data_IF_208158373984
#
_entry.id   IF_208158373984
#
_cell.length_a   1.000
_cell.length_b   1.000
_cell.length_c   1.000
_cell.angle_alpha   90.00
_cell.angle_beta   90.00
_cell.angle_gamma   90.00
#
_symmetry.space_group_name_H-M   'P 1'
#
loop_
_entity.id
_entity.type
_entity.pdbx_description
1 polymer ?
#
# COMPACT_ATOMS: atom_id res chain seq x y z
N UNK A 1 22.16 29.37 9.64
CA UNK A 1 22.65 28.49 8.78
C UNK A 1 21.42 27.20 9.41
N UNK A 2 20.38 26.57 9.27
CA UNK A 2 20.16 25.61 9.81
C UNK A 2 20.46 24.39 9.58
N UNK A 3 20.80 23.53 10.38
CA UNK A 3 21.29 22.27 9.49
C UNK A 3 19.92 21.06 10.40
N UNK A 4 19.33 20.84 9.20
CA UNK A 4 18.16 19.89 9.27
C UNK A 4 19.22 18.93 8.91
N UNK A 5 19.13 17.68 10.22
CA UNK A 5 20.13 17.16 10.12
C UNK A 5 18.99 15.77 10.79
N UNK A 6 18.04 15.83 9.52
CA UNK A 6 17.18 14.11 9.31
C UNK A 6 18.18 13.11 9.02
N UNK A 7 18.43 12.16 10.33
CA UNK A 7 19.31 10.97 9.85
C UNK A 7 18.44 9.94 9.75
N UNK A 8 18.56 9.47 7.88
CA UNK A 8 17.91 8.17 7.16
C UNK A 8 18.20 7.11 8.23
N UNK A 9 16.95 5.97 9.04
CA UNK A 9 17.14 5.00 9.45
C UNK A 9 18.21 4.17 8.80
N UNK A 10 19.39 3.27 9.19
CA UNK A 10 20.49 2.77 9.39
C UNK A 10 20.00 1.59 8.59
N UNK A 11 19.00 1.22 8.07
CA UNK A 11 18.53 -0.08 7.54
C UNK A 11 17.28 0.11 6.10
N UNK A 12 17.70 1.04 5.10
CA UNK A 12 17.22 0.91 4.44
C UNK A 12 17.11 -0.03 3.25
N UNK A 13 15.53 -1.24 3.28
CA UNK A 13 15.09 -1.65 2.57
C UNK A 13 15.70 -0.89 1.16
N UNK A 14 15.52 -1.38 0.30
CA UNK A 14 16.32 -0.88 -1.24
C UNK A 14 14.75 0.11 -1.61
N UNK A 15 14.89 1.20 -1.82
CA UNK A 15 13.69 2.27 -2.42
C UNK A 15 13.14 1.31 -3.15
N UNK A 16 11.64 1.26 -3.16
CA UNK A 16 10.60 1.23 -3.85
C UNK A 16 11.01 1.96 -5.68
N UNK A 17 11.60 1.13 -6.16
CA UNK A 17 12.07 1.93 -7.78
C UNK A 17 11.47 1.68 -8.57
N UNK A 18 10.35 1.56 -8.16
CA UNK A 18 9.37 1.34 -9.43
C UNK A 18 8.95 2.61 -10.60
N UNK A 19 9.19 2.83 -11.80
CA UNK A 19 8.64 3.91 -12.48
C UNK A 19 6.85 4.45 -11.96
N UNK A 20 6.70 5.64 -11.51
CA UNK A 20 5.43 6.19 -11.32
C UNK A 20 4.46 6.13 -12.70
N UNK A 21 3.18 5.74 -12.55
CA UNK A 21 2.34 5.32 -13.47
C UNK A 21 1.30 6.47 -13.62
N UNK A 22 1.24 8.00 -13.89
CA UNK A 22 0.00 8.78 -14.36
C UNK A 22 -1.17 7.71 -14.74
N UNK A 23 -2.23 8.17 -14.42
CA UNK A 23 -3.73 7.65 -14.59
C UNK A 23 -4.17 7.17 -15.72
N UNK A 24 -3.45 7.85 -17.22
CA UNK A 24 -3.82 7.17 -18.40
C UNK A 24 -2.82 5.77 -18.60
N UNK A 25 -1.67 5.36 -18.14
CA UNK A 25 -0.61 4.43 -18.10
C UNK A 25 -1.07 3.76 -16.99
N UNK A 26 -1.80 3.65 -16.09
CA UNK A 26 -2.38 3.13 -15.17
C UNK A 26 -3.93 2.21 -16.07
N UNK A 27 -4.46 2.82 -16.27
CA UNK A 27 -5.60 3.27 -17.23
C UNK A 27 -5.51 1.62 -18.40
N UNK A 28 -4.05 2.20 -19.08
CA UNK A 28 -3.67 0.94 -20.04
C UNK A 28 -3.06 0.09 -19.80
N UNK A 29 -2.24 0.15 -18.75
CA UNK A 29 -1.69 -1.15 -17.79
C UNK A 29 -3.00 -2.75 -17.62
N UNK A 30 -4.19 -1.49 -17.09
CA UNK A 30 -5.09 -2.77 -16.37
C UNK A 30 -6.10 -2.86 -17.70
N UNK A 31 -5.73 -2.65 -19.01
CA UNK A 31 -6.53 -3.02 -19.94
C UNK A 31 -5.95 -3.97 -21.16
N UNK A 32 -4.71 -4.07 -20.58
CA UNK A 32 -3.35 -5.15 -20.66
C UNK A 32 -3.80 -6.27 -19.89
N UNK A 33 -3.54 -5.78 -18.96
CA UNK A 33 -3.79 -7.01 -17.59
C UNK A 33 -5.10 -7.52 -18.06
N UNK A 34 -5.90 -7.27 -18.03
CA UNK A 34 -7.80 -7.71 -18.45
C UNK A 34 -7.20 -8.79 -19.62
N UNK A 35 -6.79 -8.12 -20.60
CA UNK A 35 -6.84 -8.80 -21.86
C UNK A 35 -5.21 -9.91 -21.64
N UNK A 36 -4.62 -10.36 -20.76
CA UNK A 36 -3.64 -11.35 -20.42
C UNK A 36 -1.88 -11.40 -21.02
N UNK A 37 -2.03 -10.09 -21.78
CA UNK A 37 -0.73 -9.25 -22.15
C UNK A 37 0.80 -9.48 -21.15
N UNK A 38 0.00 -8.96 -19.87
CA UNK A 38 0.70 -8.96 -18.39
C UNK A 38 0.71 -9.82 -17.93
N UNK A 39 2.06 -10.61 -17.69
CA UNK A 39 2.05 -12.28 -17.28
C UNK A 39 3.27 -12.34 -16.53
N UNK A 40 4.20 -11.05 -16.17
CA UNK A 40 4.92 -10.69 -15.27
C UNK A 40 4.76 -10.06 -14.01
N UNK A 41 3.96 -10.25 -13.32
CA UNK A 41 3.84 -9.45 -11.99
C UNK A 41 4.73 -9.68 -11.00
N UNK A 42 5.97 -9.43 -10.52
CA UNK A 42 6.50 -9.41 -10.03
C UNK A 42 6.44 -9.24 -8.37
N UNK A 43 6.76 -10.15 -7.78
CA UNK A 43 5.80 -10.27 -6.27
C UNK A 43 4.91 -9.85 -6.25
N UNK A 44 4.24 -10.93 -6.83
CA UNK A 44 2.60 -11.02 -6.22
C UNK A 44 2.32 -12.72 -6.44
N UNK A 45 2.10 -12.81 -4.94
CA UNK A 45 1.67 -14.28 -5.02
C UNK A 45 0.50 -14.24 -4.43
N UNK A 46 0.07 -15.53 -4.43
CA UNK A 46 -1.89 -16.01 -3.76
C UNK A 46 -1.49 -15.57 -2.12
N UNK A 47 -2.87 -14.66 -2.13
CA UNK A 47 -2.70 -14.30 -0.25
C UNK A 47 -4.31 -14.33 -0.09
N UNK A 48 -4.90 -14.34 1.43
CA UNK A 48 -6.11 -14.11 1.68
C UNK A 48 -6.46 -12.49 2.06
N UNK A 49 -7.16 -12.01 0.87
CA UNK A 49 -7.58 -10.78 0.62
C UNK A 49 -8.14 -9.82 2.32
N UNK A 50 -9.05 -11.25 3.16
CA UNK A 50 -9.40 -10.48 4.27
C UNK A 50 -8.51 -10.35 5.51
N UNK A 51 -7.98 -11.44 5.73
CA UNK A 51 -6.58 -11.24 6.66
C UNK A 51 -5.26 -10.17 6.48
N UNK A 52 -5.41 -10.09 4.67
CA UNK A 52 -4.30 -9.12 4.57
C UNK A 52 -4.95 -7.61 4.54
N UNK A 53 -5.95 -7.48 4.78
CA UNK A 53 -6.69 -5.89 4.42
C UNK A 53 -6.47 -5.71 5.84
N UNK A 54 -7.24 -6.46 6.62
CA UNK A 54 -6.96 -6.43 8.13
C UNK A 54 -5.88 -6.09 8.88
N UNK A 55 -4.50 -6.49 8.69
CA UNK A 55 -3.16 -6.95 8.73
C UNK A 55 -2.71 -5.63 8.75
N UNK A 56 -2.81 -4.78 7.50
CA UNK A 56 -2.37 -3.59 6.99
C UNK A 56 -3.17 -2.47 7.22
N UNK A 57 -4.80 -2.62 7.80
CA UNK A 57 -5.05 -1.41 8.74
C UNK A 57 -4.43 -1.29 10.15
N UNK A 58 -4.47 -2.54 10.47
CA UNK A 58 -3.66 -2.86 12.18
C UNK A 58 -2.50 -1.98 12.29
N UNK A 59 -1.57 -2.53 11.00
CA UNK A 59 -0.55 -2.03 10.96
C UNK A 59 -0.12 -0.13 10.54
N UNK A 60 -1.14 0.17 9.70
CA UNK A 60 -1.55 1.44 9.38
C UNK A 60 -1.44 2.55 10.85
N UNK A 61 -2.67 1.86 11.73
CA UNK A 61 -3.50 2.53 12.73
C UNK A 61 -1.86 2.47 14.05
N UNK A 62 -0.71 1.31 13.72
CA UNK A 62 -0.03 1.23 14.94
C UNK A 62 0.99 2.32 14.32
N UNK A 63 1.51 2.33 13.00
CA UNK A 63 2.56 3.56 13.04
C UNK A 63 1.93 5.11 12.88
N UNK A 64 0.32 5.41 12.69
CA UNK A 64 -0.23 6.39 13.08
C UNK A 64 0.19 6.83 14.70
N UNK A 65 -0.20 6.11 15.56
CA UNK A 65 0.07 6.37 16.92
C UNK A 65 1.72 6.33 17.52
N UNK A 66 2.38 5.65 16.69
CA UNK A 66 4.03 5.76 16.70
C UNK A 66 4.59 7.29 16.44
N UNK A 67 3.71 7.33 15.47
CA UNK A 67 4.13 8.59 14.95
C UNK A 67 3.90 10.25 15.67
N UNK A 68 2.63 9.69 15.92
CA UNK A 68 2.14 10.57 16.87
C UNK A 68 2.62 11.13 18.33
N UNK A 69 2.73 10.03 18.54
CA UNK A 69 3.56 10.11 20.00
C UNK A 69 4.83 10.87 20.05
N UNK A 70 5.30 10.08 18.87
CA UNK A 70 7.01 10.67 18.28
C UNK A 70 7.13 12.35 18.45
N UNK A 71 5.90 12.86 17.51
CA UNK A 71 5.91 13.95 17.27
C UNK A 71 5.44 14.80 18.89
N UNK A 72 4.25 14.29 19.56
CA UNK A 72 3.77 14.87 20.69
C UNK A 72 5.05 15.04 21.89
N UNK A 73 5.90 14.36 21.21
CA UNK A 73 7.69 14.44 22.08
C UNK A 73 8.68 15.24 21.62
N UNK A 74 8.53 15.75 20.42
CA UNK A 74 9.22 17.13 19.50
C UNK A 74 10.11 16.53 19.16
N UNK A 75 10.29 14.86 18.55
CA UNK A 75 11.00 14.09 17.51
C UNK A 75 10.70 14.63 16.39
N UNK A 76 12.14 14.35 15.78
CA UNK A 76 11.88 14.77 13.51
C UNK A 76 11.35 13.24 13.83
N UNK A 77 10.36 13.74 12.38
CA UNK A 77 9.68 12.54 11.70
C UNK A 77 9.43 12.39 10.45
N UNK A 78 9.66 11.69 9.83
CA UNK A 78 10.13 11.50 8.48
C UNK A 78 8.79 12.12 7.60
N UNK A 79 9.02 12.88 6.43
CA UNK A 79 8.13 13.20 5.33
C UNK A 79 6.59 12.55 5.05
N UNK A 80 7.09 11.33 5.07
CA UNK A 80 6.07 10.13 4.85
C UNK A 80 4.78 9.98 5.96
N UNK A 81 5.76 10.03 7.10
CA UNK A 81 5.06 9.94 8.37
C UNK A 81 4.29 11.22 8.39
N UNK A 82 4.66 12.21 8.66
CA UNK A 82 3.81 13.51 8.43
C UNK A 82 2.37 13.58 7.43
N UNK A 83 2.70 12.70 6.31
CA UNK A 83 1.85 12.88 5.88
C UNK A 83 0.72 12.23 6.01
N UNK A 84 1.14 10.60 6.47
CA UNK A 84 0.27 9.94 7.30
C UNK A 84 -0.77 10.98 8.69
N UNK A 85 -0.05 11.33 9.46
CA UNK A 85 -1.00 12.05 10.20
C UNK A 85 -1.82 13.03 9.55
N UNK A 86 -1.36 13.83 8.45
CA UNK A 86 -2.12 14.45 8.25
C UNK A 86 -3.58 14.09 7.17
N UNK A 87 -3.29 12.87 6.47
CA UNK A 87 -3.85 12.43 5.87
C UNK A 87 -4.90 11.00 6.36
N UNK A 88 -4.98 10.84 7.85
CA UNK A 88 -5.39 9.66 8.57
C UNK A 88 -6.93 9.43 8.30
N UNK A 89 -7.45 9.96 8.03
CA UNK A 89 -8.93 10.51 7.89
C UNK A 89 -9.72 9.86 6.58
N UNK A 90 -8.33 10.30 5.65
CA UNK A 90 -8.94 9.24 4.12
C UNK A 90 -8.18 8.13 4.45
N UNK A 91 -6.85 7.88 4.71
CA UNK A 91 -6.45 6.50 5.16
C UNK A 91 -7.78 5.86 5.99
N UNK A 92 -8.08 5.96 7.22
CA UNK A 92 -9.67 5.66 7.44
C UNK A 92 -10.86 5.07 6.44
N UNK A 93 -11.12 6.11 5.84
CA UNK A 93 -12.05 6.01 4.90
C UNK A 93 -11.90 5.04 4.08
N UNK A 94 -10.94 5.11 3.31
CA UNK A 94 -10.20 4.08 2.51
C UNK A 94 -10.72 2.84 2.90
N UNK A 95 -9.95 2.40 4.31
CA UNK A 95 -9.80 1.20 4.87
C UNK A 95 -11.13 0.86 5.02
N UNK A 96 -12.25 1.57 5.74
CA UNK A 96 -13.98 1.43 5.54
C UNK A 96 -14.50 0.84 4.03
N UNK A 97 -14.22 1.52 3.21
CA UNK A 97 -14.60 1.50 1.87
C UNK A 97 -14.66 -0.09 0.88
N UNK A 98 -13.08 -0.56 1.01
CA UNK A 98 -12.26 -1.52 1.07
C UNK A 98 -13.06 -2.95 1.72
N UNK A 99 -13.04 -2.69 3.06
CA UNK A 99 -14.16 -4.02 3.76
C UNK A 99 -15.57 -3.97 3.47
N UNK A 100 -16.23 -2.57 3.20
CA UNK A 100 -18.00 -2.36 2.87
C UNK A 100 -17.88 -3.30 1.32
N UNK A 101 -16.77 -2.75 0.53
CA UNK A 101 -17.06 -2.75 -1.06
C UNK A 101 -16.71 -4.18 -1.68
N UNK A 102 -15.97 -4.88 -1.03
CA UNK A 102 -14.97 -6.10 -1.09
C UNK A 102 -15.64 -7.07 0.32
N UNK A 103 -16.91 -7.18 0.66
CA UNK A 103 -16.90 -8.80 1.36
C UNK A 103 -16.52 -9.78 0.44
N UNK A 104 -16.02 -10.51 1.55
CA UNK A 104 -15.88 -12.07 1.40
C UNK A 104 -16.68 -12.76 0.10
N UNK A 105 -17.83 -12.57 -0.14
CA UNK A 105 -18.48 -13.46 -0.78
C UNK A 105 -18.35 -13.02 -2.30
N UNK A 106 -17.79 -11.24 -2.39
CA UNK A 106 -18.22 -10.44 -3.65
C UNK A 106 -16.39 -10.83 -4.19
N UNK A 107 -15.77 -10.83 -3.26
CA UNK A 107 -14.10 -10.69 -3.40
C UNK A 107 -13.93 -12.03 -3.69
N UNK A 108 -14.39 -13.55 -3.85
CA UNK A 108 -14.06 -14.86 -4.41
C UNK A 108 -15.05 -14.55 -5.91
N UNK A 109 -15.82 -13.93 -6.31
CA UNK A 109 -16.15 -13.70 -7.55
C UNK A 109 -15.86 -13.60 -8.14
N UNK A 110 -14.68 -12.34 -8.13
CA UNK A 110 -13.96 -11.50 -8.86
C UNK A 110 -13.37 -12.94 -9.72
N UNK A 111 -12.95 -12.24 -11.15
CA UNK A 111 -11.94 -13.02 -12.24
C UNK A 111 -10.30 -13.21 -11.50
N UNK A 112 -9.97 -14.56 -11.50
CA UNK A 112 -8.57 -14.25 -10.96
C UNK A 112 -7.35 -14.26 -12.55
N UNK A 113 -6.11 -14.26 -12.17
CA UNK A 113 -5.43 -13.99 -13.00
C UNK A 113 -4.10 -15.67 -12.85
N UNK A 114 -3.72 -15.97 -13.63
CA UNK A 114 -2.70 -16.85 -14.33
C UNK A 114 -1.20 -16.34 -14.11
N UNK A 115 -0.38 -16.71 -13.08
CA UNK A 115 0.88 -16.25 -13.03
C UNK A 115 1.81 -17.01 -14.15
N UNK A 116 3.13 -16.78 -14.36
CA UNK A 116 4.27 -17.63 -14.77
C UNK A 116 4.45 -18.73 -14.30
N UNK A 117 4.36 -19.15 -13.08
CA UNK A 117 4.73 -20.14 -11.95
C UNK A 117 3.29 -20.84 -11.83
N UNK A 118 2.06 -20.69 -12.49
CA UNK A 118 1.25 -21.55 -12.69
C UNK A 118 0.13 -21.04 -11.39
N UNK A 119 0.97 -20.02 -10.26
CA UNK A 119 -0.72 -19.68 -9.52
C UNK A 119 -1.50 -19.03 -10.00
N UNK A 120 -2.56 -18.73 -9.24
CA UNK A 120 -3.55 -18.20 -9.16
C UNK A 120 -3.55 -16.93 -8.17
N UNK A 121 -4.11 -16.05 -8.64
CA UNK A 121 -4.46 -15.03 -7.45
C UNK A 121 -5.45 -14.11 -8.28
#
# INVERSE_FOLDING_TARGET
>A
MEKTSASFPAITEEPIRSNFLPEERLRTLGASLAKGDVKDLFGLEPFDFQPRVRDSASKILEVYRSTNAAQARGETITPAAQWLLDNNYLVEETIFQVKRDLPRRFYRQLPTLKLRDGARV
#
